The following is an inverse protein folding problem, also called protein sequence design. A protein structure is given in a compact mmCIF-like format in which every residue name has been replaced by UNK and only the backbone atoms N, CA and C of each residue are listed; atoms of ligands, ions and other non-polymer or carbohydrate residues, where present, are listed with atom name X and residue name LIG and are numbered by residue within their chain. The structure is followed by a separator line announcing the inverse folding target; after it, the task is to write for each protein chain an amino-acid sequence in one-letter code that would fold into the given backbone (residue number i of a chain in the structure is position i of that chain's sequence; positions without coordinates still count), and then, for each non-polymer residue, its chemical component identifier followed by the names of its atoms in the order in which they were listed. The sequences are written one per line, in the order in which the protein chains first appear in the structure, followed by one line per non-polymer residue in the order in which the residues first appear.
data_IF_912936972756
#
_entry.id   IF_912936972756
#
_cell.length_a   1.000
_cell.length_b   1.000
_cell.length_c   1.000
_cell.angle_alpha   90.00
_cell.angle_beta   90.00
_cell.angle_gamma   90.00
#
_symmetry.space_group_name_H-M   'P 1'
#
loop_
_entity.id
_entity.type
_entity.pdbx_description
1 polymer ?
#
# COMPACT_ATOMS: atom_id res chain seq x y z
N UNK A 1 12.05 -43.52 -41.18
CA UNK A 1 12.34 -41.82 -41.54
C UNK A 1 11.97 -41.85 -39.53
N UNK A 2 12.32 -40.95 -39.13
CA UNK A 2 12.21 -40.92 -37.53
C UNK A 2 11.11 -39.43 -37.38
N UNK A 3 9.93 -39.19 -36.95
CA UNK A 3 9.54 -38.41 -36.88
C UNK A 3 9.63 -37.34 -36.09
N UNK A 4 10.39 -36.29 -36.12
CA UNK A 4 10.81 -35.61 -35.01
C UNK A 4 9.64 -34.38 -34.55
N UNK A 5 8.20 -34.83 -34.22
CA UNK A 5 7.53 -34.10 -34.09
C UNK A 5 8.19 -32.79 -32.90
N UNK A 6 8.46 -31.68 -34.08
CA UNK A 6 9.46 -30.62 -33.00
C UNK A 6 8.47 -29.77 -32.22
N UNK A 7 8.91 -29.68 -30.92
CA UNK A 7 7.56 -29.19 -29.77
C UNK A 7 8.24 -27.69 -29.96
N UNK A 8 7.31 -26.75 -31.02
CA UNK A 8 7.54 -25.63 -31.58
C UNK A 8 6.38 -24.95 -30.02
N UNK A 9 5.79 -25.20 -29.61
CA UNK A 9 4.26 -24.78 -29.33
C UNK A 9 4.55 -24.12 -28.05
N UNK A 10 5.68 -24.19 -26.96
CA UNK A 10 5.82 -23.77 -25.95
C UNK A 10 6.50 -22.24 -25.46
N UNK A 11 7.33 -22.19 -26.89
CA UNK A 11 7.82 -20.68 -26.68
C UNK A 11 7.65 -19.45 -27.28
N UNK A 12 6.34 -18.71 -27.35
CA UNK A 12 5.38 -18.35 -27.42
C UNK A 12 4.85 -17.53 -26.11
N UNK A 13 4.11 -18.72 -25.11
CA UNK A 13 3.85 -18.47 -24.11
C UNK A 13 4.18 -18.15 -22.91
N UNK A 14 5.66 -18.32 -23.37
CA UNK A 14 6.65 -18.22 -22.11
C UNK A 14 7.16 -16.52 -22.10
N UNK A 15 7.30 -15.98 -23.54
CA UNK A 15 7.11 -15.00 -23.73
C UNK A 15 6.55 -14.51 -23.53
N UNK A 16 5.01 -14.30 -23.77
CA UNK A 16 3.62 -14.08 -23.02
C UNK A 16 3.70 -13.73 -21.68
N UNK A 17 3.88 -14.67 -21.07
CA UNK A 17 3.62 -14.83 -19.39
C UNK A 17 5.00 -14.07 -19.04
N UNK A 18 5.93 -13.74 -19.46
CA UNK A 18 7.05 -12.86 -19.45
C UNK A 18 6.47 -11.39 -19.24
N UNK A 19 5.84 -10.59 -20.71
CA UNK A 19 5.39 -9.65 -21.04
C UNK A 19 4.46 -9.20 -19.73
N UNK A 20 3.03 -10.15 -19.39
CA UNK A 20 2.32 -9.80 -18.08
C UNK A 20 2.71 -9.60 -17.07
N UNK A 21 3.89 -10.73 -16.54
CA UNK A 21 4.49 -10.10 -15.44
C UNK A 21 5.23 -8.78 -15.05
N UNK A 22 5.88 -8.41 -16.47
CA UNK A 22 6.52 -7.21 -16.40
C UNK A 22 5.30 -5.93 -16.41
N UNK A 23 4.19 -6.29 -17.51
CA UNK A 23 3.41 -5.39 -16.93
C UNK A 23 2.81 -4.72 -15.72
N UNK A 24 2.14 -6.72 -15.37
CA UNK A 24 1.68 -6.22 -14.06
C UNK A 24 2.70 -5.48 -12.64
N UNK A 25 3.58 -5.62 -13.05
CA UNK A 25 4.65 -5.27 -12.17
C UNK A 25 4.99 -3.49 -12.37
N UNK A 26 5.00 -3.14 -13.35
CA UNK A 26 5.16 -1.72 -13.70
C UNK A 26 3.63 -1.14 -13.22
N UNK A 27 2.51 -1.62 -13.22
CA UNK A 27 1.77 -1.25 -12.64
C UNK A 27 1.40 -0.70 -11.46
N UNK A 28 1.81 -1.93 -10.75
CA UNK A 28 2.18 -1.83 -9.02
C UNK A 28 3.24 -0.57 -8.50
N UNK A 29 4.11 -0.86 -9.36
CA UNK A 29 5.30 0.33 -9.50
C UNK A 29 5.12 1.70 -9.09
N UNK A 30 4.48 2.15 -10.67
CA UNK A 30 3.55 3.17 -10.91
C UNK A 30 2.76 3.95 -9.61
N UNK A 31 1.43 2.89 -9.55
CA UNK A 31 0.64 3.45 -8.56
C UNK A 31 1.15 3.76 -7.45
N UNK A 32 2.25 3.05 -6.63
CA UNK A 32 3.26 3.01 -5.29
C UNK A 32 3.53 4.28 -5.56
N UNK A 33 4.59 4.67 -6.24
CA UNK A 33 5.58 6.03 -7.44
C UNK A 33 4.42 7.22 -6.60
N UNK A 34 3.03 7.21 -7.38
CA UNK A 34 2.50 7.96 -7.66
C UNK A 34 1.45 8.60 -5.86
N UNK A 35 0.81 7.32 -5.35
CA UNK A 35 0.47 7.71 -4.39
C UNK A 35 1.33 8.70 -3.32
N UNK A 36 3.30 7.71 -3.00
CA UNK A 36 4.14 8.45 -2.41
C UNK A 36 3.92 9.85 -2.86
N UNK A 37 3.96 10.16 -3.69
CA UNK A 37 4.68 11.66 -4.21
C UNK A 37 3.40 12.37 -4.42
N UNK A 38 2.08 12.20 -4.57
CA UNK A 38 1.15 12.97 -4.29
C UNK A 38 0.94 13.21 -2.64
N UNK A 39 1.34 12.22 -2.15
CA UNK A 39 1.39 12.45 -0.30
C UNK A 39 2.37 13.57 0.04
N UNK A 40 3.76 13.30 -0.75
CA UNK A 40 4.77 14.38 -0.29
C UNK A 40 4.51 15.32 -0.93
N UNK A 41 3.75 15.67 -1.86
CA UNK A 41 3.35 17.06 -2.76
C UNK A 41 2.18 17.99 -1.48
N UNK A 42 1.63 17.22 -0.29
CA UNK A 42 1.21 18.38 0.53
C UNK A 42 1.63 18.95 1.40
N UNK A 43 1.53 20.48 1.58
CA UNK A 43 1.91 21.10 2.37
C UNK A 43 1.83 20.84 4.07
N UNK A 44 3.08 20.90 4.65
CA UNK A 44 3.03 21.09 6.11
C UNK A 44 2.15 21.95 6.51
N UNK A 45 1.40 21.93 7.51
CA UNK A 45 0.58 22.83 8.16
C UNK A 45 -0.90 23.11 7.31
N UNK A 46 -1.60 22.15 6.41
CA UNK A 46 -2.88 21.99 5.95
C UNK A 46 -3.32 21.18 6.23
N UNK A 47 -4.34 20.82 6.04
CA UNK A 47 -5.83 19.83 6.23
C UNK A 47 -5.63 18.79 4.98
N UNK A 48 -6.04 17.61 5.37
CA UNK A 48 -5.80 16.98 3.53
C UNK A 48 -6.79 15.54 4.12
N UNK A 49 -7.22 14.86 3.02
CA UNK A 49 -8.00 13.62 3.12
C UNK A 49 -7.49 12.40 2.17
N UNK A 50 -7.37 11.35 2.69
CA UNK A 50 -6.35 10.36 1.85
C UNK A 50 -6.98 9.77 0.10
N UNK A 51 -8.15 10.53 0.08
CA UNK A 51 -9.33 10.02 -0.85
C UNK A 51 -8.62 10.98 -2.30
N UNK A 52 -8.17 12.41 -2.00
CA UNK A 52 -7.86 12.71 -2.49
C UNK A 52 -6.41 12.53 -2.75
N UNK A 53 -5.46 11.73 -2.96
CA UNK A 53 -4.17 11.23 -2.47
C UNK A 53 -4.42 9.46 -3.85
N UNK A 54 -5.81 9.37 -4.06
CA UNK A 54 -5.92 7.71 -4.71
C UNK A 54 -6.95 7.85 -5.45
N UNK A 55 -6.78 7.44 -6.63
CA UNK A 55 -8.43 7.78 -7.86
C UNK A 55 -9.37 6.31 -7.21
N UNK A 56 -8.94 5.45 -6.98
CA UNK A 56 -9.68 4.42 -7.00
C UNK A 56 -10.51 4.40 -5.30
N UNK A 57 -11.59 3.38 -5.79
CA UNK A 57 -13.00 3.77 -4.42
C UNK A 57 -12.35 2.88 -3.11
N UNK A 58 -12.24 3.21 -2.06
CA UNK A 58 -11.74 2.67 -0.83
C UNK A 58 -12.96 2.62 0.18
N UNK A 59 -13.57 1.62 0.70
CA UNK A 59 -14.07 1.61 2.25
C UNK A 59 -13.35 2.35 3.71
N UNK A 60 -12.25 1.70 3.58
CA UNK A 60 -11.19 1.88 5.24
C UNK A 60 -9.91 1.85 4.83
N UNK A 61 -9.07 2.63 5.07
CA UNK A 61 -7.52 2.90 5.63
C UNK A 61 -6.73 2.06 6.41
N UNK A 62 -6.27 1.14 6.58
CA UNK A 62 -5.10 0.62 7.71
C UNK A 62 -3.87 1.27 7.97
N UNK A 63 -3.40 2.35 8.71
CA UNK A 63 -1.66 2.81 9.02
C UNK A 63 -1.50 1.85 9.71
N UNK A 64 -0.46 0.82 9.58
CA UNK A 64 0.32 0.83 10.00
C UNK A 64 1.92 1.20 9.98
N UNK A 65 2.73 1.54 11.13
CA UNK A 65 4.03 2.01 11.29
C UNK A 65 4.93 1.36 11.69
N UNK A 66 5.82 1.54 11.43
CA UNK A 66 7.08 0.47 11.28
C UNK A 66 7.47 -0.08 13.44
N UNK A 67 7.55 -1.27 13.30
CA UNK A 67 7.38 -2.18 14.55
C UNK A 67 6.04 -2.09 15.49
N UNK A 68 5.58 -1.77 14.84
CA UNK A 68 3.85 -2.32 15.41
C UNK A 68 3.18 -3.60 15.41
N UNK A 69 2.66 -4.01 16.18
CA UNK A 69 1.97 -4.81 16.47
C UNK A 69 0.52 -4.98 15.81
N UNK A 70 0.59 -5.63 14.80
CA UNK A 70 -0.54 -5.16 13.03
C UNK A 70 -1.72 -6.58 13.93
N UNK A 71 -1.52 -7.58 14.56
CA UNK A 71 -2.30 -8.41 14.33
C UNK A 71 -3.59 -8.14 15.11
N UNK A 72 -3.77 -7.64 16.39
CA UNK A 72 -5.35 -7.52 16.81
C UNK A 72 -6.12 -7.34 15.73
N UNK A 73 -5.96 -5.77 14.97
CA UNK A 73 -6.83 -5.17 13.96
C UNK A 73 -6.57 -5.86 12.86
N UNK A 74 -5.79 -6.32 12.31
CA UNK A 74 -5.52 -7.59 10.77
C UNK A 74 -6.62 -8.50 10.84
N UNK A 75 -6.54 -9.05 12.01
CA UNK A 75 -6.63 -9.97 12.47
C UNK A 75 -8.38 -10.52 11.81
N UNK A 76 -9.47 -8.98 11.95
CA UNK A 76 -10.44 -8.50 11.35
C UNK A 76 -10.45 -8.69 10.05
N UNK A 77 -9.86 -8.97 9.45
CA UNK A 77 -10.15 -8.77 7.97
C UNK A 77 -9.20 -10.17 7.32
N UNK A 78 -10.09 -10.52 6.22
CA UNK A 78 -10.20 -11.53 5.85
C UNK A 78 -8.59 -11.48 4.46
N UNK A 79 -7.59 -11.19 4.95
CA UNK A 79 -6.62 -11.05 4.30
C UNK A 79 -5.91 -12.41 3.45
N UNK A 80 -5.34 -12.14 2.05
CA UNK A 80 -4.82 -13.73 2.05
C UNK A 80 -3.24 -13.55 2.38
N UNK A 81 -2.74 -14.84 2.06
CA UNK A 81 -1.01 -15.19 2.81
C UNK A 81 -0.15 -14.55 2.52
N UNK A 82 -0.21 -14.19 0.59
CA UNK A 82 0.58 -12.94 0.34
C UNK A 82 0.66 -12.22 0.92
N UNK A 83 -0.72 -11.24 1.22
CA UNK A 83 -0.94 -9.68 1.47
C UNK A 83 -0.16 -9.59 2.88
N UNK A 84 -0.74 -10.74 3.44
CA UNK A 84 0.03 -10.68 5.18
C UNK A 84 1.34 -10.75 4.80
N UNK A 85 1.88 -11.50 4.87
CA UNK A 85 3.66 -11.32 4.61
C UNK A 85 4.48 -10.48 3.99
N UNK A 86 3.30 -9.61 2.98
CA UNK A 86 3.85 -8.04 2.88
C UNK A 86 3.73 -6.87 3.85
N UNK A 87 2.64 -7.26 4.63
CA UNK A 87 2.27 -6.44 5.54
C UNK A 87 3.38 -6.93 6.75
N UNK A 88 3.92 -8.12 7.41
CA UNK A 88 4.42 -8.33 7.64
C UNK A 88 6.30 -7.83 7.58
N UNK A 89 6.40 -7.92 6.09
CA UNK A 89 7.97 -7.44 5.73
C UNK A 89 7.84 -5.73 5.87
N UNK A 90 6.85 -5.46 5.27
CA UNK A 90 6.80 -3.70 5.69
C UNK A 90 6.96 -3.31 7.03
N UNK A 91 6.27 -3.64 8.11
CA UNK A 91 6.50 -3.57 9.48
C UNK A 91 7.22 -3.41 10.08
N UNK A 92 8.29 -4.52 10.13
CA UNK A 92 9.76 -4.39 10.49
C UNK A 92 10.79 -3.40 9.66
N UNK A 93 10.93 -2.79 8.47
CA UNK A 93 11.27 -1.96 7.89
C UNK A 93 10.83 -0.23 8.23
N UNK A 94 12.02 0.13 9.13
CA UNK A 94 12.53 1.50 10.05
C UNK A 94 12.17 2.73 9.30
N UNK A 95 12.09 2.32 8.31
CA UNK A 95 11.92 3.72 7.01
C UNK A 95 10.57 3.98 6.48
N UNK A 96 9.24 2.84 6.88
CA UNK A 96 7.97 3.31 6.31
C UNK A 96 7.36 2.74 6.58
N UNK A 97 5.77 4.06 6.52
CA UNK A 97 4.68 3.00 6.81
C UNK A 97 3.63 2.47 5.81
N UNK A 98 2.99 1.33 6.37
CA UNK A 98 2.28 0.68 5.30
C UNK A 98 0.61 1.15 5.78
N UNK A 99 0.34 1.30 4.30
CA UNK A 99 -0.76 1.76 4.35
C UNK A 99 -1.69 0.20 3.47
N UNK A 100 -2.81 -0.26 4.15
CA UNK A 100 -3.44 -1.07 4.22
C UNK A 100 -5.00 -0.59 3.42
N UNK A 101 -5.46 -0.53 2.14
CA UNK A 101 -6.61 0.30 1.65
C UNK A 101 -7.70 -1.72 1.60
N UNK A 102 -8.55 -1.26 2.11
CA UNK A 102 -9.83 -2.26 2.02
C UNK A 102 -10.50 -1.39 1.13
N UNK A 103 -10.80 -1.81 -0.43
CA UNK A 103 -11.40 -1.11 -1.49
C UNK A 103 -12.77 -1.67 -1.50
N UNK A 104 -13.67 -0.88 -2.24
CA UNK A 104 -15.19 -1.13 -2.06
C UNK A 104 -15.57 -2.46 -2.99
N UNK A 105 -15.09 -3.18 -3.47
CA UNK A 105 -14.79 -4.61 -3.87
C UNK A 105 -14.49 -5.51 -2.98
N UNK A 106 -14.29 -5.26 -1.95
CA UNK A 106 -13.30 -6.52 -1.02
C UNK A 106 -11.70 -6.22 -1.20
N UNK A 107 -11.25 -5.99 -2.09
CA UNK A 107 -9.91 -6.30 -2.37
C UNK A 107 -8.74 -5.50 -1.73
N UNK A 108 -7.75 -5.64 -1.73
CA UNK A 108 -6.59 -5.22 -0.83
C UNK A 108 -5.62 -4.36 -1.18
N UNK A 109 -5.28 -3.32 -1.07
CA UNK A 109 -4.56 -2.80 -1.63
C UNK A 109 -3.19 -2.48 -0.61
N UNK A 110 -2.25 -2.85 -1.21
CA UNK A 110 -0.69 -2.01 0.02
C UNK A 110 -0.20 -0.98 -0.74
N UNK A 111 -0.03 0.05 0.23
CA UNK A 111 1.10 1.34 -0.26
C UNK A 111 2.01 1.72 1.03
N UNK A 112 3.35 1.93 0.48
CA UNK A 112 4.16 1.88 1.69
C UNK A 112 4.59 3.45 1.25
N UNK A 113 4.81 4.07 2.52
CA UNK A 113 5.22 5.42 2.63
C UNK A 113 6.20 5.58 3.11
N UNK A 114 7.34 6.28 2.67
CA UNK A 114 8.75 6.93 3.59
C UNK A 114 7.95 7.34 4.73
N UNK A 115 8.95 7.12 5.95
CA UNK A 115 8.05 8.32 7.66
C UNK A 115 8.67 9.78 6.95
N UNK A 116 9.98 10.08 6.43
CA UNK A 116 10.32 11.04 5.73
C UNK A 116 9.11 12.08 5.16
N UNK A 117 8.48 11.65 4.71
CA UNK A 117 6.93 12.30 4.09
C UNK A 117 6.03 12.39 4.98
N UNK A 118 5.94 11.25 5.83
CA UNK A 118 4.56 11.15 6.87
C UNK A 118 4.68 10.73 8.40
N UNK A 119 5.38 10.94 9.37
CA UNK A 119 5.51 10.38 10.30
C UNK A 119 4.09 10.85 11.35
N UNK A 120 3.94 9.19 11.74
CA UNK A 120 2.61 8.65 12.44
C UNK A 120 3.10 8.26 13.53
N UNK A 121 4.37 7.94 14.42
CA UNK A 121 4.85 6.77 15.47
C UNK A 121 4.57 7.37 16.73
N UNK A 122 4.60 9.29 16.76
CA UNK A 122 4.52 9.77 18.13
C UNK A 122 3.48 10.38 18.72
N UNK A 123 2.34 10.00 17.65
CA UNK A 123 0.64 10.63 17.66
C UNK A 123 0.29 9.79 18.65
N UNK A 124 0.74 8.35 18.70
CA UNK A 124 -0.80 7.46 19.28
C UNK A 124 -0.51 6.10 19.67
N UNK A 125 -0.06 6.10 20.91
CA UNK A 125 0.38 5.02 21.67
C UNK A 125 -0.60 3.76 20.99
N UNK A 126 0.68 2.47 20.63
CA UNK A 126 0.29 1.09 20.34
C UNK A 126 -0.84 0.93 19.24
N UNK A 127 -1.36 1.76 18.14
CA UNK A 127 -2.70 1.22 17.40
C UNK A 127 -2.23 1.33 16.11
N UNK A 128 -2.43 0.23 15.53
CA UNK A 128 -2.62 0.74 13.81
C UNK A 128 -4.39 1.21 13.77
N UNK A 129 -4.08 2.58 12.66
CA UNK A 129 -4.82 3.50 12.50
C UNK A 129 -6.13 3.36 11.41
N UNK A 130 -7.34 3.58 11.97
CA UNK A 130 -8.21 3.06 10.90
C UNK A 130 -9.01 4.73 10.27
N UNK A 131 -9.00 4.53 9.08
CA UNK A 131 -9.05 6.04 8.55
C UNK A 131 -10.13 5.82 7.31
N UNK A 132 -11.10 6.36 7.04
CA UNK A 132 -12.04 6.50 6.65
C UNK A 132 -12.12 7.63 5.58
N UNK A 133 -12.73 7.65 3.70
CA UNK A 133 -12.25 8.25 2.66
C UNK A 133 -12.44 9.93 3.27
N UNK A 134 -13.43 9.97 4.44
CA UNK A 134 -13.82 11.13 4.84
C UNK A 134 -12.43 11.81 6.18
N UNK A 135 -12.19 11.02 6.48
CA UNK A 135 -11.25 11.37 7.50
C UNK A 135 -10.49 12.85 6.83
N UNK A 136 -10.49 13.65 7.45
CA UNK A 136 -9.44 14.76 7.86
C UNK A 136 -8.35 14.57 8.51
N UNK A 137 -6.99 14.72 7.93
CA UNK A 137 -6.38 14.77 8.47
C UNK A 137 -5.44 16.03 8.51
N UNK A 138 -4.55 16.70 9.85
CA UNK A 138 -3.37 17.36 9.74
C UNK A 138 -2.30 16.88 9.63
N UNK A 139 -1.04 17.97 9.30
CA UNK A 139 -0.02 17.02 9.34
C UNK A 139 0.83 18.80 9.60
N UNK A 140 2.18 18.57 10.94
CA UNK A 140 2.69 19.52 11.60
C UNK A 140 4.00 20.16 10.19
N UNK A 141 4.58 20.95 10.80
CA UNK A 141 5.74 21.08 9.80
C UNK A 141 6.91 20.13 9.97
N UNK A 142 6.99 19.58 10.81
CA UNK A 142 7.72 18.33 11.27
C UNK A 142 6.85 16.72 10.31
N UNK A 143 6.64 17.16 9.44
CA UNK A 143 5.38 15.85 8.88
C UNK A 143 5.02 14.92 9.92
N UNK A 144 4.50 15.59 10.92
CA UNK A 144 3.48 14.30 11.48
C UNK A 144 2.42 14.93 11.92
N UNK A 145 1.79 13.85 11.78
CA UNK A 145 0.39 13.77 12.08
C UNK A 145 -0.26 14.44 12.94
N UNK A 146 -1.01 15.59 13.56
CA UNK A 146 -1.25 16.20 14.77
C UNK A 146 -2.47 15.93 15.04
N UNK A 147 -3.93 16.10 14.25
CA UNK A 147 -5.03 16.21 14.38
C UNK A 147 -6.08 15.21 13.32
N UNK A 148 -7.11 14.78 13.98
CA UNK A 148 -7.38 13.54 12.96
C UNK A 148 -8.86 13.47 13.02
N UNK A 149 -9.66 14.50 11.94
CA UNK A 149 -11.55 14.51 12.40
C UNK A 149 -12.24 13.90 11.13
#
# INVERSE_FOLDING_TARGET
MKNYKQNYIHKPYLFLAILFSLLSCQKEVVSKVTFERKLSGIKPETEFRLDSLRNDKWQKCYIIPPYQQYNSALNRIKLRKHDLNKIKENAISDGINTFVFINNDGSISIETVSRSIIDIQDTLLDSIFLFYPTTIMKMDSKRKIIDIK
#
